data_IF_060705437802
#
_entry.id   IF_060705437802
#
_cell.length_a   1.000
_cell.length_b   1.000
_cell.length_c   1.000
_cell.angle_alpha   90.00
_cell.angle_beta   90.00
_cell.angle_gamma   90.00
#
_symmetry.space_group_name_H-M   'P 1'
#
loop_
_entity.id
_entity.type
_entity.pdbx_description
1 polymer ?
#
# COMPACT_ATOMS: atom_id res chain seq x y z
N UNK A 1 59.67 -4.64 -6.97
CA UNK A 1 58.79 -4.63 -7.87
C UNK A 1 57.75 -5.31 -6.92
N UNK A 2 56.79 -4.14 -6.10
CA UNK A 2 55.16 -4.98 -5.50
C UNK A 2 54.18 -4.44 -5.98
N UNK A 3 53.04 -6.03 -6.46
CA UNK A 3 51.50 -5.61 -6.67
C UNK A 3 51.27 -5.35 -5.22
N UNK A 4 50.62 -4.41 -5.48
CA UNK A 4 49.54 -4.38 -4.42
C UNK A 4 48.26 -5.29 -4.46
N UNK A 5 48.18 -5.69 -3.47
CA UNK A 5 46.68 -6.71 -3.14
C UNK A 5 45.12 -6.29 -3.30
N UNK A 6 45.16 -7.38 -4.11
CA UNK A 6 43.26 -7.02 -4.46
C UNK A 6 42.48 -6.50 -3.12
N UNK A 7 41.91 -5.33 -3.19
CA UNK A 7 41.02 -5.59 -2.48
C UNK A 7 40.01 -6.11 -2.37
N UNK A 8 39.32 -7.13 -1.59
CA UNK A 8 38.24 -7.69 -1.21
C UNK A 8 36.85 -6.75 -1.52
N UNK A 9 36.70 -6.94 -3.09
CA UNK A 9 35.00 -6.06 -2.23
C UNK A 9 34.04 -7.07 -1.53
N UNK A 10 33.70 -6.07 -0.23
CA UNK A 10 33.17 -6.33 0.68
C UNK A 10 31.68 -6.96 0.07
N UNK A 11 30.93 -8.19 0.32
CA UNK A 11 29.93 -8.54 -0.72
C UNK A 11 29.33 -7.46 0.11
N UNK A 12 27.99 -6.99 -0.56
CA UNK A 12 26.86 -6.11 -0.49
C UNK A 12 25.90 -7.51 0.04
N UNK A 13 25.62 -7.38 1.53
CA UNK A 13 24.99 -8.31 2.68
C UNK A 13 23.68 -7.99 1.77
N UNK A 14 23.09 -9.15 1.37
CA UNK A 14 21.73 -8.97 0.71
C UNK A 14 21.03 -9.16 2.43
N UNK A 15 20.45 -8.09 2.64
CA UNK A 15 19.23 -8.20 3.92
C UNK A 15 18.00 -9.48 3.78
N UNK A 16 18.11 -10.33 4.10
CA UNK A 16 17.20 -11.35 4.28
C UNK A 16 15.82 -10.45 4.06
N UNK A 17 14.74 -11.05 2.98
CA UNK A 17 13.22 -10.34 2.63
C UNK A 17 13.04 -10.94 3.92
N UNK A 18 12.25 -9.61 4.55
CA UNK A 18 11.53 -9.63 6.16
C UNK A 18 9.75 -9.63 5.69
N UNK A 19 9.58 -11.23 6.08
CA UNK A 19 8.18 -11.68 5.52
C UNK A 19 7.39 -11.38 6.78
N UNK A 20 7.89 -11.00 7.66
CA UNK A 20 7.03 -10.59 9.04
C UNK A 20 6.16 -8.94 9.10
N UNK A 21 6.92 -8.26 8.19
CA UNK A 21 7.21 -7.05 8.19
C UNK A 21 5.45 -6.29 7.96
N UNK A 22 4.53 -7.01 6.98
CA UNK A 22 3.38 -6.90 6.80
C UNK A 22 2.12 -7.26 8.14
N UNK A 23 2.74 -7.89 8.55
CA UNK A 23 1.07 -8.89 9.73
C UNK A 23 1.74 -8.13 10.88
N UNK A 24 3.23 -7.75 11.30
CA UNK A 24 3.50 -7.02 12.21
C UNK A 24 3.32 -5.56 12.22
N UNK A 25 3.06 -5.03 11.07
CA UNK A 25 2.27 -3.61 10.93
C UNK A 25 0.75 -3.77 11.01
N UNK A 26 0.08 -4.49 10.73
CA UNK A 26 -1.61 -4.90 10.87
C UNK A 26 -1.88 -5.14 12.52
N UNK A 27 -1.06 -5.64 13.12
CA UNK A 27 -1.04 -5.81 14.99
C UNK A 27 -0.46 -5.03 15.56
N UNK A 28 0.30 -4.00 15.14
CA UNK A 28 0.47 -2.37 15.62
C UNK A 28 -0.61 -1.56 15.40
N UNK A 29 -0.87 -1.80 13.86
CA UNK A 29 -2.47 -0.66 13.48
C UNK A 29 -3.64 -1.19 14.32
N UNK A 30 -3.71 -1.91 14.57
CA UNK A 30 -4.95 -2.72 15.28
C UNK A 30 -4.86 -2.18 17.09
N UNK A 31 -3.46 -2.13 17.79
CA UNK A 31 -3.34 -2.50 18.45
C UNK A 31 -3.78 -0.20 19.01
N UNK A 32 -3.04 0.62 17.83
CA UNK A 32 -3.47 2.00 17.73
C UNK A 32 -4.71 2.18 17.38
N UNK A 33 -6.04 1.54 17.44
CA UNK A 33 -7.19 1.80 16.92
C UNK A 33 -7.22 2.30 15.33
N UNK A 34 -6.30 2.11 14.59
CA UNK A 34 -5.91 2.84 13.22
C UNK A 34 -7.07 2.09 12.25
N UNK A 35 -7.05 1.04 12.54
CA UNK A 35 -7.69 -0.16 11.65
C UNK A 35 -8.27 -1.10 12.22
N UNK A 36 -9.31 -1.42 12.11
CA UNK A 36 -10.66 -2.08 12.89
C UNK A 36 -10.09 -3.80 12.38
N UNK A 37 -10.54 -4.87 13.29
CA UNK A 37 -10.61 -5.98 12.87
C UNK A 37 -11.51 -6.91 11.56
N UNK A 38 -12.09 -6.12 11.06
CA UNK A 38 -12.44 -6.02 9.74
C UNK A 38 -11.87 -6.12 8.73
N UNK A 39 -11.34 -4.26 8.82
CA UNK A 39 -10.39 -4.27 7.83
C UNK A 39 -9.17 -4.69 7.97
N UNK A 40 -8.32 -5.43 8.66
CA UNK A 40 -7.63 -6.00 9.75
C UNK A 40 -7.67 -7.67 8.54
N UNK A 41 -9.16 -8.31 8.72
CA UNK A 41 -9.08 -9.21 8.36
C UNK A 41 -9.62 -9.37 6.68
N UNK A 42 -9.87 -8.34 5.94
CA UNK A 42 -9.86 -8.07 4.21
C UNK A 42 -8.64 -7.53 3.89
N UNK A 43 -7.39 -6.95 4.61
CA UNK A 43 -6.24 -7.13 4.25
C UNK A 43 -5.67 -8.17 3.82
N UNK A 44 -5.87 -9.25 5.16
CA UNK A 44 -5.00 -10.40 5.00
C UNK A 44 -5.74 -11.08 4.01
N UNK A 45 -7.05 -11.31 3.67
CA UNK A 45 -7.23 -12.25 2.64
C UNK A 45 -7.00 -11.36 1.15
N UNK A 46 -7.44 -9.83 0.86
CA UNK A 46 -6.77 -9.69 -0.20
C UNK A 46 -5.39 -10.19 -0.65
N UNK A 47 -4.46 -9.96 0.30
CA UNK A 47 -3.09 -10.11 0.23
C UNK A 47 -2.84 -11.55 0.34
N UNK A 48 -3.75 -12.42 0.66
CA UNK A 48 -3.31 -14.00 0.83
C UNK A 48 -4.02 -14.55 -0.72
N UNK A 49 -5.31 -14.02 -1.47
CA UNK A 49 -5.44 -14.15 -2.73
C UNK A 49 -4.65 -13.63 -3.51
N UNK A 50 -4.00 -12.46 -3.46
CA UNK A 50 -2.86 -12.42 -4.28
C UNK A 50 -1.65 -12.88 -4.55
N UNK A 51 -1.06 -13.15 -3.30
CA UNK A 51 -0.06 -14.37 -3.19
C UNK A 51 -0.47 -15.67 -3.96
N UNK A 52 -1.26 -15.92 -3.35
CA UNK A 52 -2.13 -17.60 -4.48
C UNK A 52 -2.34 -17.71 -5.62
N UNK A 53 -2.39 -16.52 -6.24
CA UNK A 53 -3.31 -16.39 -7.66
C UNK A 53 -2.11 -15.53 -8.85
N UNK A 54 -1.76 -14.42 -8.30
CA UNK A 54 -0.66 -13.73 -8.91
C UNK A 54 0.71 -13.64 -8.74
N UNK A 55 1.07 -14.44 -7.54
CA UNK A 55 2.42 -14.81 -7.07
C UNK A 55 3.29 -13.60 -6.58
N UNK A 56 2.84 -12.77 -5.89
CA UNK A 56 2.93 -11.16 -5.62
C UNK A 56 4.41 -11.71 -4.84
N UNK A 57 5.86 -10.83 -4.69
CA UNK A 57 6.59 -10.58 -3.94
C UNK A 57 6.36 -10.50 -2.53
N UNK A 58 7.10 -10.72 -1.51
CA UNK A 58 7.07 -9.91 0.19
C UNK A 58 7.11 -8.88 0.17
N UNK A 59 7.86 -8.45 -1.08
CA UNK A 59 7.82 -6.47 -0.99
C UNK A 59 7.13 -6.31 -1.30
N UNK A 60 6.28 -6.95 -2.26
CA UNK A 60 4.86 -6.40 -3.01
C UNK A 60 3.63 -6.30 -2.22
N UNK A 61 3.32 -7.22 -1.46
CA UNK A 61 2.78 -7.69 -0.38
C UNK A 61 2.65 -6.56 0.49
N UNK A 62 3.95 -6.39 1.04
CA UNK A 62 3.98 -5.45 2.38
C UNK A 62 3.94 -3.55 2.00
N UNK A 63 4.24 -3.29 0.58
CA UNK A 63 4.02 -2.52 0.31
C UNK A 63 2.13 -2.52 0.13
N UNK A 64 1.50 -3.06 -0.51
CA UNK A 64 -0.23 -3.07 -0.46
C UNK A 64 -0.26 -3.13 0.71
N UNK A 65 0.20 -3.57 2.05
CA UNK A 65 -0.17 -3.68 3.27
C UNK A 65 -0.08 -2.25 4.29
N UNK A 66 1.11 -1.65 3.82
CA UNK A 66 1.32 -0.79 4.43
C UNK A 66 0.30 0.64 4.00
N UNK A 67 0.36 0.64 2.10
CA UNK A 67 -0.19 1.74 1.69
C UNK A 67 -2.21 1.29 2.53
N UNK A 68 -2.71 0.06 2.61
CA UNK A 68 -3.98 0.06 3.12
C UNK A 68 -4.45 0.31 4.40
N UNK A 69 -3.27 0.50 5.46
CA UNK A 69 -3.33 0.73 6.61
C UNK A 69 -3.00 2.65 6.56
N UNK A 70 -2.33 2.77 5.92
CA UNK A 70 -2.17 4.31 5.72
C UNK A 70 -3.14 5.14 5.20
N UNK A 71 -3.94 4.49 4.03
CA UNK A 71 -5.38 4.95 4.03
C UNK A 71 -6.50 5.13 4.45
N UNK A 72 -6.18 4.77 6.16
CA UNK A 72 -6.89 4.55 7.25
C UNK A 72 -6.95 6.15 8.05
N UNK A 73 -6.09 6.82 7.32
CA UNK A 73 -6.12 8.15 7.85
C UNK A 73 -6.95 9.31 7.18
N UNK A 74 -7.35 9.13 6.06
CA UNK A 74 -8.35 9.56 5.12
C UNK A 74 -9.44 9.39 4.75
N UNK A 75 -9.67 7.80 5.10
CA UNK A 75 -10.95 7.11 4.83
C UNK A 75 -11.45 6.34 5.96
N UNK A 76 -12.61 6.52 6.17
CA UNK A 76 -13.24 5.56 7.31
C UNK A 76 -12.76 3.71 6.98
N UNK A 77 -13.25 2.91 8.13
CA UNK A 77 -13.34 1.32 7.95
C UNK A 77 -13.80 1.20 6.65
N UNK A 78 -13.14 0.14 5.84
CA UNK A 78 -12.90 0.16 4.52
C UNK A 78 -14.35 -0.65 3.96
N UNK A 79 -15.25 -1.30 4.37
CA UNK A 79 -16.41 -1.59 4.26
C UNK A 79 -17.67 -1.10 4.64
N UNK A 80 -17.38 -0.02 5.42
CA UNK A 80 -18.56 1.69 5.19
C UNK A 80 -18.21 2.75 4.33
N UNK A 81 -17.24 2.56 3.89
CA UNK A 81 -16.85 4.11 2.92
C UNK A 81 -18.06 4.32 1.75
N UNK A 82 -18.27 5.29 1.94
CA UNK A 82 -19.09 5.38 0.31
C UNK A 82 -18.57 6.12 -0.55
N UNK A 83 -18.92 6.08 -1.94
CA UNK A 83 -18.11 6.84 -2.50
C UNK A 83 -17.79 8.17 -2.83
N UNK A 84 -18.34 8.94 -1.80
CA UNK A 84 -17.88 10.35 -1.46
C UNK A 84 -17.14 10.30 -0.76
N UNK A 85 -16.87 9.60 0.25
CA UNK A 85 -15.49 9.34 1.09
C UNK A 85 -14.27 9.32 0.36
N UNK A 86 -14.70 8.07 -0.85
CA UNK A 86 -13.69 7.98 -1.42
C UNK A 86 -13.09 8.77 -2.52
N UNK A 87 -14.19 9.86 -2.71
CA UNK A 87 -13.56 10.93 -4.20
C UNK A 87 -13.06 12.02 -2.47
N UNK A 88 -13.58 12.74 -1.23
CA UNK A 88 -13.04 13.77 -0.72
C UNK A 88 -11.72 13.12 -0.22
N UNK A 89 -11.53 11.65 -0.09
CA UNK A 89 -9.86 11.51 0.40
C UNK A 89 -8.84 11.97 -0.54
N UNK A 90 -9.08 12.01 -2.04
CA UNK A 90 -8.06 12.11 -3.02
C UNK A 90 -7.42 13.04 -3.03
N UNK A 91 -7.94 14.51 -3.01
CA UNK A 91 -7.67 15.58 -2.35
C UNK A 91 -6.77 16.01 -1.51
N UNK A 92 -7.43 15.33 0.08
CA UNK A 92 -6.46 15.25 1.17
C UNK A 92 -5.28 14.36 0.99
N UNK A 93 -5.32 12.82 0.08
CA UNK A 93 -3.91 12.52 0.02
C UNK A 93 -2.85 13.41 -0.37
N UNK A 94 -3.73 13.79 -1.85
CA UNK A 94 -2.72 15.54 -2.76
C UNK A 94 -1.90 15.75 -1.76
N UNK A 95 -2.81 16.34 -0.72
CA UNK A 95 -2.33 17.32 0.05
C UNK A 95 -1.28 17.39 1.22
N UNK A 96 -1.55 15.74 1.44
CA UNK A 96 -1.06 15.51 3.04
C UNK A 96 0.46 15.15 3.10
N UNK A 97 0.78 15.06 4.04
CA UNK A 97 2.78 15.12 4.11
C UNK A 97 2.69 14.15 4.98
N UNK A 98 4.34 13.27 4.14
CA UNK A 98 4.76 12.57 5.22
C UNK A 98 5.00 12.64 6.30
N UNK A 99 5.36 11.43 7.01
CA UNK A 99 6.11 11.44 8.60
C UNK A 99 7.37 12.84 8.76
N UNK A 100 8.06 13.19 7.95
CA UNK A 100 8.90 14.26 7.38
C UNK A 100 8.48 15.25 7.17
N UNK A 101 6.79 15.50 7.48
CA UNK A 101 7.01 16.67 7.37
C UNK A 101 6.57 17.64 5.43
N UNK A 102 6.62 16.48 4.62
CA UNK A 102 7.06 16.60 3.22
C UNK A 102 6.14 16.26 2.11
N UNK A 103 5.31 16.77 1.73
CA UNK A 103 4.33 16.62 0.56
C UNK A 103 5.00 14.97 -0.42
N UNK A 104 3.89 14.06 -0.66
CA UNK A 104 4.30 13.29 -0.95
C UNK A 104 4.64 13.37 -2.36
N UNK A 105 5.45 12.44 -2.84
CA UNK A 105 6.03 12.44 -4.39
C UNK A 105 5.05 11.96 -5.15
N UNK A 106 4.88 12.57 -6.33
CA UNK A 106 3.70 11.73 -7.43
C UNK A 106 3.75 10.33 -7.97
N UNK A 107 5.00 9.85 -7.46
CA UNK A 107 4.81 8.23 -7.93
C UNK A 107 4.17 7.74 -6.52
N UNK A 108 4.53 8.40 -5.20
CA UNK A 108 3.50 7.87 -3.98
C UNK A 108 2.82 7.56 -4.17
N UNK A 109 1.80 8.92 -4.55
CA UNK A 109 0.21 9.71 -4.87
C UNK A 109 -0.46 8.62 -5.71
N UNK A 110 0.58 8.36 -6.88
CA UNK A 110 -0.17 7.68 -7.78
C UNK A 110 0.11 5.94 -7.43
N UNK A 111 1.17 5.13 -6.57
CA UNK A 111 0.92 3.77 -6.31
C UNK A 111 -0.25 3.80 -5.20
N UNK A 112 -0.91 4.96 -4.39
CA UNK A 112 -1.73 4.82 -3.48
C UNK A 112 -2.89 4.60 -3.62
N UNK A 113 -3.11 5.36 -5.43
CA UNK A 113 -4.58 5.32 -5.76
C UNK A 113 -4.90 4.14 -6.40
N UNK A 114 -3.71 3.61 -7.25
CA UNK A 114 -3.70 2.50 -7.75
C UNK A 114 -3.90 1.48 -6.68
N UNK A 115 -3.52 1.49 -5.58
CA UNK A 115 -3.60 0.14 -4.52
C UNK A 115 -4.68 0.54 -4.16
N UNK A 116 -5.30 1.58 -3.91
CA UNK A 116 -7.11 2.09 -3.45
C UNK A 116 -7.76 1.24 -4.47
N UNK A 117 -7.82 1.82 -5.30
CA UNK A 117 -7.99 1.09 -6.49
C UNK A 117 -8.72 -0.38 -7.04
N UNK A 118 -7.26 -1.16 -6.71
CA UNK A 118 -7.05 -2.57 -6.78
C UNK A 118 -7.97 -2.63 -5.71
N UNK A 119 -7.59 -2.43 -4.31
CA UNK A 119 -8.42 -3.52 -3.37
C UNK A 119 -9.84 -2.85 -3.60
N UNK A 120 -10.42 -1.88 -3.69
CA UNK A 120 -11.96 -1.60 -3.97
C UNK A 120 -12.54 -2.56 -4.87
N UNK A 121 -11.91 -2.35 -6.00
CA UNK A 121 -12.38 -3.55 -6.77
C UNK A 121 -12.33 -5.27 -6.33
N UNK A 122 -11.70 -5.56 -5.56
CA UNK A 122 -11.42 -6.90 -5.04
C UNK A 122 -12.84 -7.37 -3.82
N UNK A 123 -12.65 -5.73 -3.00
CA UNK A 123 -14.09 -5.73 -2.24
C UNK A 123 -15.27 -5.98 -3.25
N UNK A 124 -15.32 -5.39 -3.64
CA UNK A 124 -16.96 -5.40 -4.64
C UNK A 124 -16.74 -6.46 -5.41
N UNK A 125 -15.60 -7.41 -5.78
CA UNK A 125 -15.95 -8.91 -6.19
C UNK A 125 -16.42 -9.66 -5.36
N UNK A 126 -16.01 -9.61 -3.83
CA UNK A 126 -16.17 -10.47 -2.54
C UNK A 126 -17.15 -10.07 -2.26
N UNK A 127 -17.68 -9.22 -2.25
CA UNK A 127 -19.23 -8.20 -1.74
C UNK A 127 -18.79 -7.80 0.00
N UNK A 128 -17.57 -7.20 -0.32
CA UNK A 128 -17.83 -6.44 1.09
C UNK A 128 -17.72 -5.37 0.90
N UNK A 129 -18.13 -4.40 -0.17
CA UNK A 129 -18.04 -3.16 0.01
C UNK A 129 -19.42 -3.43 -1.28
N UNK A 130 -20.68 -2.46 -0.78
CA UNK A 130 -21.64 -2.08 -1.89
C UNK A 130 -21.50 -1.09 -3.16
N UNK A 131 -20.54 -0.27 -3.26
CA UNK A 131 -19.51 0.43 -3.81
C UNK A 131 -19.73 -0.48 -5.50
N UNK A 132 -20.00 0.51 -6.56
CA UNK A 132 -19.97 0.13 -7.63
C UNK A 132 -18.60 0.55 -8.81
N UNK A 133 -18.03 -0.81 -9.26
CA UNK A 133 -17.09 -0.60 -9.81
C UNK A 133 -16.70 0.33 -10.88
N UNK A 134 -17.38 0.77 -12.05
CA UNK A 134 -18.06 1.89 -12.57
C UNK A 134 -17.40 3.21 -11.94
N UNK A 135 -17.59 3.33 -10.78
CA UNK A 135 -17.84 4.26 -9.92
C UNK A 135 -15.72 4.27 -8.88
N UNK A 136 -15.84 3.39 -9.24
CA UNK A 136 -14.42 3.04 -8.10
C UNK A 136 -13.18 3.53 -9.79
N UNK A 137 -13.39 2.86 -10.83
CA UNK A 137 -12.94 3.02 -11.89
C UNK A 137 -12.71 4.44 -12.44
N UNK A 138 -13.71 5.47 -12.18
CA UNK A 138 -13.35 6.88 -12.25
C UNK A 138 -12.53 7.65 -11.94
N UNK A 139 -12.05 7.10 -10.49
CA UNK A 139 -10.93 7.87 -9.93
C UNK A 139 -9.57 7.92 -10.74
N UNK A 140 -9.05 8.66 -10.95
CA UNK A 140 -8.02 9.27 -11.94
C UNK A 140 -6.67 9.31 -11.00
N UNK A 141 -5.67 8.38 -11.43
CA UNK A 141 -4.46 7.84 -11.23
C UNK A 141 -3.46 8.46 -11.82
N UNK A 142 -2.99 9.45 -11.03
CA UNK A 142 -1.71 10.17 -11.49
C UNK A 142 -0.74 9.64 -12.64
N UNK A 143 -0.43 9.85 -13.63
CA UNK A 143 0.83 9.54 -14.29
C UNK A 143 2.16 9.37 -13.67
N UNK A 144 2.48 8.15 -13.74
CA UNK A 144 4.28 7.85 -13.00
C UNK A 144 4.83 8.83 -13.70
N UNK A 145 5.83 9.50 -12.53
CA UNK A 145 7.30 9.84 -13.45
C UNK A 145 8.06 8.94 -13.38
N UNK A 146 8.74 8.97 -14.64
CA UNK A 146 9.70 7.62 -15.10
C UNK A 146 10.71 8.11 -14.95
N UNK A 147 11.74 8.79 -14.60
CA UNK A 147 12.78 9.77 -14.52
C UNK A 147 12.75 9.76 -12.46
N UNK A 148 13.73 8.82 -12.21
CA UNK A 148 13.79 8.74 -10.79
C UNK A 148 15.15 9.36 -11.00
N UNK A 149 15.38 10.18 -11.04
CA UNK A 149 16.43 10.84 -10.02
C UNK A 149 17.07 10.98 -8.66
#
# INVERSE_FOLDING_TARGET
MTYPVAQLLTSSAFHPVRTDLAENAIKAALQDFTITTVDAAQIREFIAELRSCKNISAGRANKLTFTLISWRRFIGPFADNTIGDLYAAIPELRNAKSSREKPFKQNTISDFIAILKQFYLWMIENKYSPLTESKINKLRTPTKDTTTK
#
